data_IF_421209197596
#
_entry.id   IF_421209197596
#
_cell.length_a   1.000
_cell.length_b   1.000
_cell.length_c   1.000
_cell.angle_alpha   90.00
_cell.angle_beta   90.00
_cell.angle_gamma   90.00
#
_symmetry.space_group_name_H-M   'P 1'
#
loop_
_entity.id
_entity.type
_entity.pdbx_description
1 polymer ?
#
# COMPACT_ATOMS: atom_id res chain seq x y z
N UNK A 1 -79.03 -41.81 -1.23
CA UNK A 1 -79.46 -42.09 -2.38
C UNK A 1 -77.85 -42.22 -3.06
N UNK A 2 -76.77 -43.32 -2.46
CA UNK A 2 -76.83 -44.37 -3.52
C UNK A 2 -76.04 -43.70 -4.30
N UNK A 3 -74.93 -44.39 -5.11
CA UNK A 3 -74.30 -46.08 -5.06
C UNK A 3 -72.67 -45.80 -5.91
N UNK A 4 -72.17 -46.45 -5.32
CA UNK A 4 -71.69 -47.58 -5.28
C UNK A 4 -70.70 -48.05 -6.48
N UNK A 5 -69.37 -48.34 -6.67
CA UNK A 5 -68.49 -48.98 -7.21
C UNK A 5 -68.37 -48.99 -8.57
N UNK A 6 -67.23 -49.43 -8.78
CA UNK A 6 -65.94 -50.48 -8.93
C UNK A 6 -64.84 -50.62 -9.44
N UNK A 7 -63.94 -50.65 -8.81
CA UNK A 7 -62.73 -51.57 -9.05
C UNK A 7 -62.61 -52.26 -10.76
N UNK A 8 -61.09 -51.81 -11.38
CA UNK A 8 -60.80 -52.99 -12.01
C UNK A 8 -59.29 -52.71 -11.93
N UNK A 9 -58.28 -53.46 -11.86
CA UNK A 9 -56.94 -53.56 -11.69
C UNK A 9 -56.54 -54.24 -12.58
N UNK A 10 -55.38 -53.91 -13.33
CA UNK A 10 -54.21 -54.72 -14.17
C UNK A 10 -53.03 -54.11 -13.65
N UNK A 11 -51.98 -54.50 -12.97
CA UNK A 11 -51.01 -55.13 -13.53
C UNK A 11 -50.22 -55.17 -14.64
N UNK A 12 -48.88 -54.17 -14.61
CA UNK A 12 -47.51 -54.82 -15.28
C UNK A 12 -46.88 -53.57 -15.24
N UNK A 13 -45.87 -53.55 -14.76
CA UNK A 13 -44.32 -53.84 -15.16
C UNK A 13 -44.02 -52.56 -15.55
N UNK A 14 -43.30 -51.75 -14.90
CA UNK A 14 -41.57 -52.23 -15.67
C UNK A 14 -40.97 -51.22 -14.74
N UNK A 15 -40.53 -51.77 -13.68
CA UNK A 15 -39.35 -51.11 -12.63
C UNK A 15 -37.80 -50.47 -13.47
N UNK A 16 -37.95 -49.18 -13.39
CA UNK A 16 -36.78 -48.17 -14.04
C UNK A 16 -36.00 -47.94 -12.62
N UNK A 17 -34.96 -48.24 -12.11
CA UNK A 17 -34.46 -47.92 -10.97
C UNK A 17 -33.63 -46.89 -11.57
N UNK A 18 -34.01 -45.53 -11.32
CA UNK A 18 -33.12 -44.40 -11.54
C UNK A 18 -32.27 -43.98 -9.98
N UNK A 19 -31.06 -44.47 -10.16
CA UNK A 19 -29.90 -44.80 -9.27
C UNK A 19 -30.09 -43.23 -9.27
N UNK A 20 -30.35 -42.04 -8.25
CA UNK A 20 -29.46 -41.03 -7.89
C UNK A 20 -28.76 -40.84 -7.05
N UNK A 21 -27.37 -41.15 -8.23
CA UNK A 21 -25.82 -40.64 -7.08
C UNK A 21 -26.47 -39.48 -5.83
N UNK A 22 -26.81 -39.58 -5.39
CA UNK A 22 -26.42 -38.98 -3.72
C UNK A 22 -24.88 -38.88 -3.56
N UNK A 23 -24.08 -38.17 -4.25
CA UNK A 23 -22.61 -37.74 -4.10
C UNK A 23 -23.07 -37.19 -2.33
N UNK A 24 -22.86 -37.36 -1.58
CA UNK A 24 -22.89 -36.98 -0.40
C UNK A 24 -21.19 -36.21 -0.01
N UNK A 25 -21.20 -34.87 -0.79
CA UNK A 25 -20.09 -34.48 -0.22
C UNK A 25 -20.03 -34.08 1.02
N UNK A 26 -19.46 -34.73 1.50
CA UNK A 26 -19.30 -34.78 3.30
C UNK A 26 -18.08 -33.97 2.99
N UNK A 27 -18.26 -32.24 3.66
CA UNK A 27 -17.74 -31.58 3.73
C UNK A 27 -17.03 -31.92 5.66
N UNK A 28 -15.64 -32.15 5.04
CA UNK A 28 -14.80 -32.85 6.62
C UNK A 28 -14.83 -31.44 6.92
N UNK A 29 -15.83 -31.37 7.83
CA UNK A 29 -15.51 -29.60 8.75
C UNK A 29 -14.36 -30.01 9.79
N UNK A 30 -13.31 -29.10 9.30
CA UNK A 30 -11.83 -29.71 9.23
C UNK A 30 -12.21 -28.68 10.93
N UNK A 31 -12.12 -29.45 12.11
CA UNK A 31 -12.15 -28.74 13.75
C UNK A 31 -11.00 -27.72 13.46
N UNK A 32 -11.20 -26.41 14.11
CA UNK A 32 -9.95 -25.17 13.89
C UNK A 32 -9.47 -26.08 14.93
N UNK A 33 -7.75 -25.77 13.97
CA UNK A 33 -6.19 -26.02 15.77
C UNK A 33 -6.39 -24.83 16.32
N UNK A 34 -7.53 -23.71 16.31
CA UNK A 34 -7.03 -22.90 17.45
C UNK A 34 -7.92 -21.58 16.81
N UNK A 35 -7.37 -20.39 17.45
CA UNK A 35 -8.02 -18.71 17.28
C UNK A 35 -6.70 -18.18 16.86
N UNK A 36 -7.29 -17.43 16.16
CA UNK A 36 -6.47 -16.06 15.48
C UNK A 36 -6.84 -14.89 15.58
N UNK A 37 -6.25 -14.06 16.27
CA UNK A 37 -6.98 -12.95 16.60
C UNK A 37 -5.71 -11.88 16.07
N UNK A 38 -6.17 -10.49 15.18
CA UNK A 38 -5.76 -9.96 14.46
C UNK A 38 -6.24 -8.38 15.43
N UNK A 39 -4.99 -7.71 15.89
CA UNK A 39 -4.72 -6.36 16.79
C UNK A 39 -4.64 -5.02 15.48
N UNK A 40 -5.80 -3.89 16.20
CA UNK A 40 -5.68 -2.99 15.39
C UNK A 40 -4.37 -2.62 14.83
N UNK A 41 -3.12 -2.85 15.59
CA UNK A 41 -1.89 -2.35 15.34
C UNK A 41 -1.28 -2.77 14.51
N UNK A 42 -1.74 -4.17 14.27
CA UNK A 42 -1.14 -4.75 12.95
C UNK A 42 -1.87 -4.21 11.85
N UNK A 43 -3.40 -3.94 11.83
CA UNK A 43 -4.14 -3.48 10.32
C UNK A 43 -3.83 -2.00 9.99
N UNK A 44 -2.99 -1.31 11.04
CA UNK A 44 -2.73 0.10 11.03
C UNK A 44 -1.83 0.14 10.42
N UNK A 45 -0.79 -0.89 10.87
CA UNK A 45 0.76 -0.96 10.08
C UNK A 45 0.48 -1.58 9.24
N UNK A 46 -0.10 -2.47 8.31
CA UNK A 46 -0.01 -2.72 7.03
C UNK A 46 -0.66 -1.68 6.30
N UNK A 47 -2.10 -1.25 6.84
CA UNK A 47 -2.41 0.57 5.96
C UNK A 47 -1.16 1.20 5.71
N UNK A 48 -0.83 1.36 6.99
CA UNK A 48 0.09 2.83 6.75
C UNK A 48 1.33 1.99 5.34
N UNK A 49 1.76 1.15 5.86
CA UNK A 49 2.79 0.89 4.66
C UNK A 49 1.87 0.68 3.03
N UNK A 50 1.10 0.31 3.18
CA UNK A 50 0.44 0.43 1.83
C UNK A 50 -0.07 1.52 1.18
N UNK A 51 0.10 2.26 2.17
CA UNK A 51 -0.53 3.99 2.04
C UNK A 51 0.47 4.80 1.06
N UNK A 52 1.80 4.45 1.87
CA UNK A 52 3.35 5.12 1.65
C UNK A 52 4.06 4.29 0.73
N UNK A 53 3.73 3.00 0.04
CA UNK A 53 4.26 2.38 -1.24
C UNK A 53 3.69 3.22 -2.46
N UNK A 54 2.76 3.87 -2.31
CA UNK A 54 1.79 4.49 -3.94
C UNK A 54 2.59 6.01 -4.01
N UNK A 55 2.96 6.09 -5.48
CA UNK A 55 3.64 7.28 -5.85
C UNK A 55 3.08 8.84 -5.65
N UNK A 56 3.34 9.65 -5.24
CA UNK A 56 2.74 10.69 -4.61
C UNK A 56 2.34 11.02 -3.21
N UNK A 57 2.17 10.03 -2.85
CA UNK A 57 2.28 10.01 -1.31
C UNK A 57 3.79 10.21 -0.23
N UNK A 58 4.00 12.00 -0.16
CA UNK A 58 4.85 11.83 0.77
C UNK A 58 5.08 11.60 1.78
N UNK A 59 3.87 11.16 2.58
CA UNK A 59 3.91 10.16 3.94
C UNK A 59 2.90 10.52 4.81
N UNK A 60 2.55 9.61 5.78
CA UNK A 60 1.68 9.54 7.05
C UNK A 60 1.50 11.35 7.84
N UNK A 61 0.20 11.99 7.84
CA UNK A 61 0.87 13.19 8.88
C UNK A 61 1.15 12.67 10.00
N UNK A 62 1.77 13.54 10.44
CA UNK A 62 2.54 13.43 12.26
C UNK A 62 3.50 12.74 12.02
N UNK A 63 3.98 12.14 10.69
CA UNK A 63 5.49 11.50 10.57
C UNK A 63 6.34 12.60 10.01
N UNK A 64 5.47 13.86 9.12
CA UNK A 64 6.37 14.96 9.14
C UNK A 64 6.97 15.64 9.82
N UNK A 65 5.98 15.70 11.03
CA UNK A 65 6.18 16.87 12.05
C UNK A 65 7.42 16.37 12.71
N UNK A 66 8.39 15.51 12.74
CA UNK A 66 9.59 14.51 13.30
C UNK A 66 10.91 15.29 12.32
N UNK A 67 10.74 16.00 11.72
CA UNK A 67 12.42 15.98 11.04
C UNK A 67 13.64 16.12 11.55
N UNK A 68 13.56 16.03 12.99
CA UNK A 68 14.69 16.14 13.82
C UNK A 68 14.97 14.65 14.86
N UNK A 69 13.61 14.36 14.65
CA UNK A 69 13.61 12.29 15.34
C UNK A 69 14.15 11.42 14.40
N UNK A 70 13.67 11.86 13.14
CA UNK A 70 14.32 10.98 12.23
C UNK A 70 16.17 10.65 12.54
N UNK A 71 16.06 12.02 12.14
CA UNK A 71 17.82 12.22 12.25
C UNK A 71 18.63 11.59 13.35
N UNK A 72 17.89 11.28 14.56
CA UNK A 72 18.57 11.03 15.72
C UNK A 72 18.08 8.86 15.63
N UNK A 73 17.81 8.37 14.40
CA UNK A 73 17.45 7.34 14.42
C UNK A 73 16.25 6.69 14.93
N UNK A 74 15.29 7.54 15.47
CA UNK A 74 13.59 7.15 15.36
C UNK A 74 13.24 5.86 14.02
N UNK A 75 12.49 5.08 13.85
CA UNK A 75 12.29 4.10 13.60
C UNK A 75 10.95 4.75 13.16
N UNK A 76 10.38 4.99 11.41
CA UNK A 76 9.48 5.30 11.33
C UNK A 76 8.42 4.92 11.55
N UNK A 77 7.19 5.29 12.54
CA UNK A 77 6.00 4.25 13.02
C UNK A 77 4.77 4.49 11.87
N UNK A 78 4.45 3.31 10.97
CA UNK A 78 4.04 3.65 9.50
C UNK A 78 2.77 3.37 10.50
N UNK A 79 1.81 3.11 11.52
CA UNK A 79 0.70 3.23 12.10
C UNK A 79 0.05 4.70 12.41
N UNK A 80 1.47 5.76 12.67
CA UNK A 80 0.86 7.03 12.87
C UNK A 80 0.17 7.46 11.76
N UNK A 81 -1.18 8.12 12.11
CA UNK A 81 -1.70 8.70 11.18
C UNK A 81 -3.12 7.89 10.11
N UNK A 82 -3.10 6.88 11.13
CA UNK A 82 -3.65 5.62 10.41
C UNK A 82 -4.77 5.43 12.17
N UNK A 83 -6.21 5.51 11.64
CA UNK A 83 -6.84 4.94 12.70
C UNK A 83 -7.95 3.86 12.51
N UNK A 84 -8.34 3.13 12.80
CA UNK A 84 -9.12 1.76 11.86
C UNK A 84 -9.72 1.09 13.37
N UNK A 85 -10.93 1.44 12.86
CA UNK A 85 -12.67 0.86 13.85
C UNK A 85 -12.55 -0.60 13.19
N UNK A 86 -12.60 -1.50 14.09
CA UNK A 86 -12.60 -2.99 13.45
C UNK A 86 -13.38 -3.75 14.40
N UNK A 87 -13.94 -4.96 14.00
CA UNK A 87 -14.65 -6.19 14.34
C UNK A 87 -13.96 -7.45 13.85
N UNK A 88 -14.63 -8.62 14.24
CA UNK A 88 -14.40 -10.24 14.56
C UNK A 88 -13.81 -10.10 12.57
N UNK A 89 -14.66 -9.51 11.81
CA UNK A 89 -14.48 -9.85 10.42
C UNK A 89 -13.85 -8.65 9.42
N UNK A 90 -14.49 -7.41 9.92
CA UNK A 90 -14.42 -5.91 9.23
C UNK A 90 -14.22 -5.26 10.18
N UNK A 91 -13.76 -4.03 8.70
CA UNK A 91 -12.48 -3.19 9.23
C UNK A 91 -13.08 -1.86 8.04
N UNK A 92 -12.82 -0.49 9.07
CA UNK A 92 -12.95 1.08 8.57
C UNK A 92 -11.90 1.77 8.50
N UNK A 93 -11.28 2.32 7.92
CA UNK A 93 -9.63 2.48 7.81
C UNK A 93 -9.93 3.65 7.35
N UNK A 94 -9.23 4.93 7.93
CA UNK A 94 -8.76 6.50 8.17
C UNK A 94 -7.32 6.62 8.26
N UNK A 95 -7.15 7.73 7.34
CA UNK A 95 -5.66 8.08 6.97
C UNK A 95 -5.71 9.12 6.36
N UNK A 96 -4.23 9.89 7.52
CA UNK A 96 -4.15 11.17 7.46
C UNK A 96 -2.61 11.05 6.68
N UNK A 97 -3.02 11.58 5.53
CA UNK A 97 -1.64 12.20 4.52
C UNK A 97 -1.11 13.18 4.70
N UNK A 98 0.07 12.99 4.17
CA UNK A 98 0.84 14.42 3.20
C UNK A 98 1.18 14.10 2.20
N UNK A 99 0.65 14.73 0.59
CA UNK A 99 1.04 14.53 -0.93
C UNK A 99 1.94 15.15 -1.43
N UNK A 100 2.47 14.97 -2.32
CA UNK A 100 3.27 15.49 -3.20
C UNK A 100 3.06 16.68 -3.70
N UNK A 101 3.58 17.76 -3.99
CA UNK A 101 2.60 18.77 -4.84
C UNK A 101 2.87 18.18 -6.50
N UNK A 102 2.01 18.57 -7.06
CA UNK A 102 1.48 18.60 -8.67
C UNK A 102 0.40 17.30 -8.99
N UNK A 103 0.63 16.42 -7.48
CA UNK A 103 -0.25 15.05 -7.63
C UNK A 103 -1.88 15.57 -8.45
N UNK A 104 -2.15 14.68 -8.93
CA UNK A 104 -3.90 14.42 -9.04
C UNK A 104 -4.68 13.63 -8.13
N UNK A 105 -4.99 14.55 -7.15
CA UNK A 105 -5.34 14.13 -5.65
C UNK A 105 -6.79 13.00 -5.74
N UNK A 106 -7.58 13.17 -7.21
CA UNK A 106 -8.82 12.27 -7.43
C UNK A 106 -8.12 10.98 -7.33
N UNK A 107 -7.41 10.71 -8.40
CA UNK A 107 -6.69 9.38 -9.00
C UNK A 107 -5.98 8.87 -7.62
N UNK A 108 -4.87 9.55 -7.55
CA UNK A 108 -3.96 8.91 -6.08
C UNK A 108 -4.54 8.52 -4.97
N UNK A 109 -5.86 9.18 -4.32
CA UNK A 109 -6.74 8.54 -3.55
C UNK A 109 -7.61 7.49 -3.68
N UNK A 110 -7.96 7.53 -5.20
CA UNK A 110 -8.55 5.34 -5.81
C UNK A 110 -7.62 5.09 -5.33
N UNK A 111 -6.18 5.01 -5.95
CA UNK A 111 -5.36 4.39 -6.08
C UNK A 111 -4.84 3.71 -4.62
N UNK A 112 -4.82 4.44 -3.16
CA UNK A 112 -4.63 4.44 -1.99
C UNK A 112 -5.85 3.52 -1.44
N UNK A 113 -6.83 3.80 -1.98
CA UNK A 113 -8.06 3.02 -1.42
C UNK A 113 -8.09 1.81 -1.88
N UNK A 114 -7.73 1.64 -2.72
CA UNK A 114 -7.53 0.19 -3.88
C UNK A 114 -6.68 -0.55 -3.12
N UNK A 115 -5.39 0.09 -3.28
CA UNK A 115 -4.39 -0.86 -2.53
C UNK A 115 -4.32 -1.05 -1.25
N UNK A 116 -4.61 0.09 0.05
CA UNK A 116 -4.99 -0.49 1.27
C UNK A 116 -5.83 -1.14 1.46
N UNK A 117 -6.86 -1.23 0.63
CA UNK A 117 -8.53 -2.56 0.89
C UNK A 117 -7.72 -3.58 0.34
N UNK A 118 -7.16 -4.09 -0.71
CA UNK A 118 -6.72 -5.05 -1.18
C UNK A 118 -4.92 -5.78 0.06
N UNK A 119 -4.31 -5.12 0.55
CA UNK A 119 -3.26 -5.52 1.26
C UNK A 119 -3.80 -5.92 2.72
N UNK A 120 -4.85 -5.38 3.50
CA UNK A 120 -5.10 -5.12 4.36
C UNK A 120 -6.16 -6.94 4.21
N UNK A 121 -7.32 -6.54 3.37
CA UNK A 121 -7.93 -7.88 3.12
C UNK A 121 -7.11 -9.36 2.63
N UNK A 122 -5.98 -9.40 1.96
CA UNK A 122 -4.96 -10.12 1.55
C UNK A 122 -4.49 -10.73 3.02
N UNK A 123 -3.67 -10.04 3.37
CA UNK A 123 -3.26 -10.56 4.99
C UNK A 123 -3.54 -10.82 5.85
N UNK A 124 -5.06 -9.98 6.28
CA UNK A 124 -5.69 -10.20 7.50
C UNK A 124 -7.03 -11.58 7.04
N UNK A 125 -7.83 -11.84 6.39
CA UNK A 125 -8.79 -12.09 5.71
C UNK A 125 -10.27 -10.86 6.29
N UNK A 126 -9.85 -9.99 6.32
CA UNK A 126 -10.81 -9.02 7.16
C UNK A 126 -11.30 -8.39 6.07
N UNK A 127 -13.18 -8.00 5.73
CA UNK A 127 -13.41 -7.14 4.82
C UNK A 127 -13.41 -6.09 5.03
N UNK A 128 -12.81 -5.32 4.14
CA UNK A 128 -12.51 -3.49 3.96
C UNK A 128 -13.80 -3.33 3.81
N UNK A 129 -14.52 -2.63 4.79
CA UNK A 129 -15.42 -1.63 4.29
C UNK A 129 -15.19 -0.64 4.07
N UNK A 130 -14.44 0.43 4.24
CA UNK A 130 -14.02 1.88 3.47
C UNK A 130 -12.68 2.03 4.01
N UNK A 131 -12.46 2.91 2.94
CA UNK A 131 -10.80 3.89 3.16
C UNK A 131 -11.05 5.12 3.44
N UNK A 132 -11.23 5.77 4.19
CA UNK A 132 -11.37 7.37 3.84
C UNK A 132 -10.27 7.79 3.73
N UNK A 133 -9.37 8.84 3.74
CA UNK A 133 -8.41 9.85 3.43
C UNK A 133 -8.69 10.76 3.14
N UNK A 134 -7.97 11.49 4.39
CA UNK A 134 -8.05 12.97 5.06
C UNK A 134 -6.34 13.57 4.40
N UNK A 135 -6.05 14.34 3.19
CA UNK A 135 -5.13 15.27 2.91
C UNK A 135 -5.10 16.34 4.13
N UNK A 136 -3.85 16.36 4.96
CA UNK A 136 -3.53 17.22 6.12
C UNK A 136 -1.88 18.00 5.18
N UNK A 137 -1.92 17.88 4.21
CA UNK A 137 -0.51 18.59 3.62
C UNK A 137 -0.37 18.14 2.52
N UNK A 138 0.78 19.57 1.97
CA UNK A 138 1.50 19.36 0.69
C UNK A 138 3.19 19.25 0.97
N UNK A 139 3.63 18.09 0.27
CA UNK A 139 5.12 18.21 0.34
C UNK A 139 5.05 18.81 -1.31
N UNK A 140 6.49 19.75 -0.91
CA UNK A 140 7.43 20.47 -2.07
C UNK A 140 8.70 19.80 -2.11
N UNK A 141 9.18 18.76 -0.83
CA UNK A 141 10.61 18.08 -1.37
C UNK A 141 11.32 17.27 -2.73
N UNK A 142 10.42 16.81 -3.06
CA UNK A 142 11.21 16.40 -4.74
C UNK A 142 11.48 17.52 -5.39
N UNK A 143 10.77 18.73 -5.50
CA UNK A 143 11.02 19.87 -6.63
C UNK A 143 12.23 20.19 -5.86
N UNK A 144 12.63 20.18 -4.68
CA UNK A 144 14.21 20.67 -4.13
C UNK A 144 15.12 19.77 -4.38
N UNK A 145 14.88 18.69 -4.78
CA UNK A 145 15.82 17.39 -5.10
C UNK A 145 16.09 17.63 -6.24
N UNK A 146 15.22 17.87 -7.35
CA UNK A 146 15.66 18.27 -8.52
C UNK A 146 16.18 19.01 -8.96
N UNK A 147 16.05 20.32 -8.12
CA UNK A 147 16.82 21.19 -8.51
C UNK A 147 18.18 21.31 -8.13
N UNK A 148 18.24 20.91 -6.74
CA UNK A 148 19.81 20.14 -6.21
C UNK A 148 20.54 20.02 -7.45
N UNK A 149 20.14 18.53 -7.78
CA UNK A 149 20.69 18.02 -8.62
C UNK A 149 20.92 18.16 -10.58
N UNK A 150 20.44 19.74 -10.62
CA UNK A 150 20.32 20.09 -11.94
C UNK A 150 22.02 21.27 -11.74
N UNK A 151 21.62 21.95 -10.20
CA UNK A 151 22.48 22.70 -9.87
C UNK A 151 23.64 22.46 -9.89
N UNK A 152 23.98 20.90 -9.13
CA UNK A 152 25.39 19.91 -9.05
C UNK A 152 25.79 20.21 -10.52
N UNK A 153 25.10 19.91 -11.72
CA UNK A 153 25.54 19.49 -12.78
C UNK A 153 26.17 20.30 -13.67
N UNK A 154 25.96 21.29 -13.39
CA UNK A 154 26.52 22.75 -13.84
C UNK A 154 28.04 23.23 -13.63
N UNK A 155 28.38 22.68 -12.84
CA UNK A 155 29.91 23.33 -12.03
C UNK A 155 30.86 22.19 -12.26
N UNK A 156 30.90 21.70 -13.19
CA UNK A 156 32.62 20.55 -13.93
C UNK A 156 32.35 21.13 -15.53
N UNK A 157 33.19 22.36 -15.72
CA UNK A 157 33.94 23.01 -16.51
C UNK A 157 35.19 22.72 -15.87
N UNK A 158 36.49 21.97 -16.68
CA UNK A 158 37.53 21.69 -15.96
C UNK A 158 37.99 22.97 -16.55
N UNK A 159 38.67 23.71 -15.91
CA UNK A 159 39.60 24.85 -15.73
C UNK A 159 40.85 24.08 -16.52
N UNK A 160 41.21 24.31 -18.15
CA UNK A 160 42.15 23.89 -18.44
C UNK A 160 43.39 24.67 -17.89
N UNK A 161 44.28 24.21 -17.20
CA UNK A 161 45.42 25.05 -16.94
C UNK A 161 46.23 25.26 -18.37
N UNK A 162 46.58 26.79 -18.62
CA UNK A 162 47.56 26.91 -19.69
C UNK A 162 48.66 27.06 -18.52
N UNK A 163 49.59 25.90 -19.44
CA UNK A 163 51.03 25.90 -19.11
C UNK A 163 51.53 27.18 -19.71
N UNK A 164 52.01 28.01 -19.19
CA UNK A 164 52.80 28.76 -20.35
C UNK A 164 54.34 28.83 -19.28
N UNK A 165 55.01 28.07 -20.18
CA UNK A 165 56.99 28.02 -20.29
C UNK A 165 56.74 29.30 -20.74
N UNK A 166 57.51 30.03 -19.99
CA UNK A 166 58.75 31.02 -20.05
C UNK A 166 59.81 31.04 -20.03
N UNK A 167 60.57 30.16 -20.76
CA UNK A 167 62.01 29.85 -20.20
C UNK A 167 63.25 31.79 -20.09
N UNK A 168 64.18 31.18 -19.68
CA UNK A 168 65.25 31.86 -19.40
C UNK A 168 65.99 33.33 -20.47
N UNK A 169 66.49 33.84 -19.35
CA UNK A 169 67.68 34.44 -19.28
C UNK A 169 68.35 35.30 -18.57
N UNK A 170 69.24 34.73 -18.02
CA UNK A 170 70.47 35.37 -18.01
C UNK A 170 70.76 37.32 -17.69
N UNK A 171 71.12 37.56 -17.29
CA UNK A 171 72.78 38.34 -17.27
C UNK A 171 72.86 38.96 -15.68
N UNK A 172 73.71 38.94 -15.10
CA UNK A 172 74.92 39.89 -15.21
C UNK A 172 75.11 40.96 -14.57
N UNK A 173 75.69 41.44 -13.61
CA UNK A 173 76.31 42.23 -13.30
C UNK A 173 76.52 43.52 -12.91
N UNK A 174 76.75 44.56 -11.99
CA UNK A 174 77.75 45.66 -11.97
C UNK A 174 77.35 46.41 -10.34
N UNK A 175 78.57 46.36 -9.60
CA UNK A 175 79.17 47.05 -8.51
C UNK A 175 78.53 48.51 -8.58
N UNK A 176 78.50 49.00 -7.70
CA UNK A 176 79.06 49.76 -6.49
C UNK A 176 78.77 49.94 -5.16
#
# INVERSE_FOLDING_TARGET
>A
MDEEIKNVQNEDGINEETAEETTANAEVEEEPIGNIKISVDVVSTIAGIATTEIDGVAGMYGTFAGGIAEMFGAKKNPSKGVKVDMNETTATIDLDIVVDYGVRIPELSWEIQENVKNSVETMTGLDVQKVNIHIEGVSFEKEKEEKIELDSNVNETPLQTVDTDEDSMDDEDIQD
#
